data_IF_761760798063
#
_entry.id   IF_761760798063
#
_cell.length_a   1.000
_cell.length_b   1.000
_cell.length_c   1.000
_cell.angle_alpha   90.00
_cell.angle_beta   90.00
_cell.angle_gamma   90.00
#
_symmetry.space_group_name_H-M   'P 1'
#
loop_
_entity.id
_entity.type
_entity.pdbx_description
1 polymer ?
#
# COMPACT_ATOMS: atom_id res chain seq x y z
N UNK A 1 -6.76 23.11 -6.18
CA UNK A 1 -6.08 22.60 -5.29
C UNK A 1 -4.06 22.78 -6.14
N UNK A 2 -3.38 23.03 -5.21
CA UNK A 2 -2.53 22.84 -5.36
C UNK A 2 -1.11 21.27 -5.76
N UNK A 3 -0.21 21.26 -6.52
CA UNK A 3 0.28 20.19 -6.51
C UNK A 3 1.12 19.43 -5.16
N UNK A 4 1.27 20.16 -4.19
CA UNK A 4 1.58 20.05 -3.20
C UNK A 4 0.37 19.72 -2.24
N UNK A 5 -0.78 19.78 -2.85
CA UNK A 5 -2.24 19.36 -1.79
C UNK A 5 -2.08 18.55 -1.94
N UNK A 6 -2.56 18.21 -3.47
CA UNK A 6 -2.45 16.82 -3.83
C UNK A 6 -1.19 15.61 -3.46
N UNK A 7 -0.05 15.92 -3.33
CA UNK A 7 0.89 15.12 -2.63
C UNK A 7 0.47 14.95 -1.62
N UNK A 8 0.39 15.64 -0.25
CA UNK A 8 -0.19 15.61 0.90
C UNK A 8 -1.39 14.58 0.99
N UNK A 9 -2.34 14.63 0.10
CA UNK A 9 -3.19 13.72 0.07
C UNK A 9 -3.30 12.72 -0.15
N UNK A 10 -2.88 12.51 -1.30
CA UNK A 10 -2.23 11.20 -1.69
C UNK A 10 -1.42 10.32 -0.82
N UNK A 11 -0.25 10.80 -0.24
CA UNK A 11 0.70 10.26 0.99
C UNK A 11 0.05 9.85 1.86
N UNK A 12 -0.98 10.87 2.21
CA UNK A 12 -1.79 10.96 3.73
C UNK A 12 -2.55 9.64 3.75
N UNK A 13 -3.59 9.44 2.23
CA UNK A 13 -4.49 8.11 2.27
C UNK A 13 -3.59 6.72 2.19
N UNK A 14 -2.08 7.04 1.19
CA UNK A 14 -1.29 5.56 1.17
C UNK A 14 -0.85 5.07 2.28
N UNK A 15 -0.28 6.68 3.41
CA UNK A 15 -0.21 6.02 4.86
C UNK A 15 -0.98 5.61 5.73
N UNK A 16 -2.47 5.86 5.87
CA UNK A 16 -3.78 5.59 6.43
C UNK A 16 -3.89 3.89 6.18
N UNK A 17 -4.31 3.98 5.08
CA UNK A 17 -4.56 2.94 4.04
C UNK A 17 -3.39 1.45 4.82
N UNK A 18 -2.04 1.70 4.85
CA UNK A 18 -0.93 1.00 5.16
C UNK A 18 -0.81 0.61 7.09
N UNK A 19 -1.26 1.73 7.12
CA UNK A 19 -1.31 2.07 9.15
C UNK A 19 -2.58 0.70 9.29
N UNK A 20 -4.10 1.11 8.71
CA UNK A 20 -5.02 0.35 8.76
C UNK A 20 -4.93 -1.55 8.43
N UNK A 21 -4.10 -1.33 7.23
CA UNK A 21 -3.82 -3.05 7.03
C UNK A 21 -3.17 -3.73 7.92
N UNK A 22 -1.71 -3.13 7.90
CA UNK A 22 -0.74 -3.26 8.97
C UNK A 22 -0.87 -3.51 10.26
N UNK A 23 -1.81 -2.72 10.88
CA UNK A 23 -2.03 -2.89 12.22
C UNK A 23 -3.50 -4.05 12.58
N UNK A 24 -4.02 -4.18 11.76
CA UNK A 24 -4.67 -5.47 11.55
C UNK A 24 -4.36 -6.47 11.20
N UNK A 25 -3.27 -6.58 10.35
CA UNK A 25 -2.66 -8.12 10.63
C UNK A 25 -1.55 -8.45 11.51
N UNK A 26 -0.88 -6.92 12.19
CA UNK A 26 -0.11 -7.68 13.52
C UNK A 26 -0.73 -8.21 14.10
N UNK A 27 -1.71 -7.11 14.63
CA UNK A 27 -2.70 -6.82 16.01
C UNK A 27 -3.71 -8.43 15.85
N UNK A 28 -4.05 -8.64 14.86
CA UNK A 28 -5.07 -9.86 14.90
C UNK A 28 -4.89 -10.42 13.11
N UNK A 29 -4.11 -11.01 13.31
CA UNK A 29 -3.30 -11.55 11.81
C UNK A 29 -4.70 -12.84 11.41
N UNK A 30 -5.58 -13.79 12.16
CA UNK A 30 -6.12 -14.83 11.40
C UNK A 30 -7.52 -14.13 11.17
N UNK A 31 -8.06 -13.14 12.02
CA UNK A 31 -9.13 -11.96 11.46
C UNK A 31 -9.11 -11.64 10.22
N UNK A 32 -7.51 -10.93 9.88
CA UNK A 32 -7.18 -10.36 8.46
C UNK A 32 -7.38 -11.58 7.50
N UNK A 33 -6.30 -12.31 7.62
CA UNK A 33 -6.37 -13.40 6.62
C UNK A 33 -7.54 -14.41 6.91
N UNK A 34 -8.97 -14.31 7.67
CA UNK A 34 -10.13 -15.20 6.84
C UNK A 34 -10.86 -14.22 6.24
N UNK A 35 -10.41 -12.92 5.68
CA UNK A 35 -10.71 -12.18 4.56
C UNK A 35 -10.56 -13.16 2.98
N UNK A 36 -11.55 -13.50 2.26
CA UNK A 36 -11.08 -14.31 1.23
C UNK A 36 -10.17 -13.94 0.82
N UNK A 37 -9.56 -12.60 -0.07
CA UNK A 37 -9.20 -12.44 -0.94
C UNK A 37 -7.66 -11.83 -0.11
N UNK A 38 -7.88 -12.01 1.02
CA UNK A 38 -6.30 -12.15 2.04
C UNK A 38 -6.02 -13.61 1.75
N UNK A 39 -6.32 -14.21 2.81
CA UNK A 39 -6.37 -15.48 3.04
C UNK A 39 -6.17 -16.77 1.56
N UNK A 40 -6.97 -16.23 0.64
CA UNK A 40 -6.90 -16.72 -1.08
C UNK A 40 -7.25 -18.53 -0.98
N UNK A 41 -8.06 -18.90 -0.17
CA UNK A 41 -7.83 -20.25 0.36
C UNK A 41 -6.85 -21.07 0.87
N UNK A 42 -5.67 -20.70 1.18
CA UNK A 42 -4.48 -21.34 1.16
C UNK A 42 -4.25 -21.49 3.13
N UNK A 43 -3.81 -22.38 3.31
CA UNK A 43 -3.11 -22.54 4.91
C UNK A 43 -2.47 -21.51 5.57
N UNK A 44 -3.12 -21.11 6.58
CA UNK A 44 -2.53 -20.26 7.50
C UNK A 44 -1.10 -19.71 8.05
N UNK A 45 -0.44 -19.09 7.97
CA UNK A 45 0.37 -18.75 9.26
C UNK A 45 0.64 -17.73 9.63
N UNK A 46 0.85 -17.75 11.12
CA UNK A 46 0.27 -16.62 11.82
C UNK A 46 1.68 -15.67 11.68
N UNK A 47 3.27 -15.97 11.93
CA UNK A 47 4.41 -15.40 11.24
C UNK A 47 4.47 -14.83 10.67
N UNK A 48 3.95 -15.59 9.01
CA UNK A 48 4.58 -14.43 8.01
C UNK A 48 3.15 -13.22 7.91
N UNK A 49 1.78 -13.21 8.65
CA UNK A 49 0.82 -12.58 8.53
C UNK A 49 1.15 -11.62 9.52
N UNK A 50 1.80 -11.52 10.24
CA UNK A 50 2.60 -10.74 11.38
C UNK A 50 3.73 -10.31 10.75
N UNK A 51 4.55 -10.20 9.80
CA UNK A 51 5.81 -10.01 9.24
C UNK A 51 4.88 -9.21 8.07
N UNK A 52 3.99 -9.38 7.72
CA UNK A 52 3.07 -8.43 6.45
C UNK A 52 2.66 -7.38 7.45
N UNK A 53 2.27 -7.81 8.81
CA UNK A 53 1.63 -6.53 9.46
C UNK A 53 3.11 -5.82 9.91
N UNK A 54 3.74 -5.87 10.38
CA UNK A 54 4.59 -4.99 10.28
C UNK A 54 5.80 -4.61 9.27
N UNK A 55 6.07 -4.82 8.06
CA UNK A 55 6.47 -4.02 6.88
C UNK A 55 5.32 -3.57 6.38
N UNK A 56 3.94 -3.64 6.56
CA UNK A 56 2.65 -2.27 6.40
C UNK A 56 2.70 -1.43 7.13
N UNK A 57 3.34 -1.78 8.18
CA UNK A 57 3.62 -0.33 9.10
C UNK A 57 4.46 0.38 9.18
N UNK A 58 6.03 -0.38 8.79
CA UNK A 58 6.85 0.21 8.42
C UNK A 58 6.87 1.06 6.90
N UNK A 59 5.85 0.46 6.07
CA UNK A 59 5.82 1.43 5.21
C UNK A 59 4.79 2.50 5.19
N UNK A 60 3.70 2.75 6.14
CA UNK A 60 2.95 3.71 6.86
C UNK A 60 3.61 4.85 7.11
N UNK A 61 4.51 4.36 8.34
CA UNK A 61 5.91 5.62 8.64
C UNK A 61 6.39 6.50 7.75
N UNK A 62 6.95 5.65 6.45
CA UNK A 62 7.82 6.51 5.42
C UNK A 62 6.91 7.46 4.75
N UNK A 63 5.61 6.64 4.72
CA UNK A 63 5.01 7.66 3.70
C UNK A 63 4.18 8.91 4.68
N UNK A 64 3.95 8.44 6.01
CA UNK A 64 2.84 9.34 6.76
C UNK A 64 4.33 10.44 7.22
N UNK A 65 5.72 10.36 7.43
CA UNK A 65 6.78 11.22 7.59
C UNK A 65 6.62 12.32 6.26
N UNK A 66 6.59 11.80 5.15
CA UNK A 66 6.09 12.72 4.10
C UNK A 66 5.16 13.36 3.91
N UNK A 67 4.07 13.00 4.40
CA UNK A 67 2.67 14.34 4.33
C UNK A 67 3.30 15.44 5.44
N UNK A 68 4.12 15.34 5.93
CA UNK A 68 4.53 16.44 6.89
C UNK A 68 5.76 17.08 6.76
N UNK A 69 6.70 16.11 5.63
CA UNK A 69 8.16 16.48 5.23
C UNK A 69 8.31 16.44 3.86
N UNK A 70 7.23 17.35 3.36
CA UNK A 70 6.84 17.17 1.80
C UNK A 70 7.88 17.99 1.35
N UNK A 71 9.50 17.56 1.25
CA UNK A 71 10.06 17.60 0.26
C UNK A 71 10.77 16.96 -0.90
N UNK A 72 11.16 17.30 -2.12
CA UNK A 72 11.27 16.22 -3.20
C UNK A 72 11.89 15.12 -3.68
N UNK A 73 12.92 14.79 -2.60
CA UNK A 73 13.35 13.74 -2.32
C UNK A 73 12.91 12.75 -1.50
N UNK A 74 12.22 13.64 -0.30
CA UNK A 74 11.48 12.68 0.30
C UNK A 74 10.06 12.12 -0.25
N UNK A 75 9.15 12.68 -0.58
CA UNK A 75 8.40 12.48 -1.60
C UNK A 75 8.26 11.15 -2.58
N UNK A 76 9.70 11.07 -3.51
CA UNK A 76 10.47 10.41 -4.06
C UNK A 76 10.42 8.78 -3.48
N UNK A 77 11.46 8.93 -2.55
CA UNK A 77 11.78 7.84 -1.84
C UNK A 77 10.36 7.41 -1.02
N UNK A 78 9.38 8.26 -0.64
CA UNK A 78 8.18 7.25 0.58
C UNK A 78 7.44 6.15 -0.91
N UNK A 79 7.29 7.47 -2.26
CA UNK A 79 6.46 6.68 -3.37
C UNK A 79 7.32 5.50 -3.66
N UNK A 80 8.13 5.60 -4.35
CA UNK A 80 9.37 4.71 -4.81
C UNK A 80 9.46 3.21 -3.21
N UNK A 81 9.59 3.46 -2.02
CA UNK A 81 9.63 2.39 -1.30
C UNK A 81 8.01 1.81 -1.41
N UNK A 82 7.11 2.59 -1.60
CA UNK A 82 5.33 1.51 -1.79
C UNK A 82 5.82 1.50 -2.59
N UNK A 83 6.00 1.39 -4.10
CA UNK A 83 5.93 0.58 -5.56
C UNK A 83 7.19 -0.22 -5.51
N UNK A 84 7.58 -0.42 -4.54
CA UNK A 84 8.73 -1.56 -4.83
C UNK A 84 7.71 -2.55 -3.81
N UNK A 85 6.70 -2.64 -3.23
CA UNK A 85 5.54 -3.40 -2.62
C UNK A 85 4.63 -3.37 -3.53
N UNK A 86 3.59 -2.25 -3.73
CA UNK A 86 3.11 -2.56 -4.69
C UNK A 86 2.64 -3.57 -5.67
N UNK A 87 3.58 -3.01 -6.02
CA UNK A 87 3.91 -3.35 -7.90
C UNK A 87 4.14 -4.64 -7.67
N UNK A 88 5.16 -5.59 -6.66
CA UNK A 88 5.39 -7.17 -6.95
C UNK A 88 3.87 -7.69 -6.27
N UNK A 89 2.97 -6.65 -5.46
CA UNK A 89 1.71 -7.16 -4.74
C UNK A 89 1.08 -7.61 -5.51
N UNK A 90 0.79 -6.77 -6.39
CA UNK A 90 0.04 -6.96 -7.78
C UNK A 90 0.22 -7.97 -7.90
N UNK A 91 1.34 -8.26 -8.88
CA UNK A 91 2.03 -9.24 -9.56
C UNK A 91 0.87 -10.50 -8.85
N UNK A 92 2.05 -10.72 -7.79
CA UNK A 92 1.40 -12.10 -7.09
C UNK A 92 -0.04 -12.36 -7.20
N UNK A 93 -0.87 -11.37 -7.18
CA UNK A 93 -2.34 -11.00 -6.70
C UNK A 93 -2.96 -11.96 -8.13
N UNK A 94 -2.11 -11.59 -9.38
CA UNK A 94 -2.43 -11.77 -10.52
C UNK A 94 -2.38 -13.28 -10.79
N UNK A 95 -1.06 -13.65 -10.22
CA UNK A 95 -0.67 -15.17 -10.46
C UNK A 95 -1.34 -15.68 -9.61
N UNK A 96 -2.05 -15.80 -8.62
CA UNK A 96 -3.09 -16.65 -7.93
C UNK A 96 -4.51 -16.49 -7.78
N UNK A 97 -4.69 -15.19 -8.79
CA UNK A 97 -6.62 -15.49 -9.21
C UNK A 97 -7.32 -16.63 -8.98
N UNK A 98 -6.49 -17.84 -9.67
CA UNK A 98 -7.52 -18.99 -9.62
C UNK A 98 -7.60 -19.30 -8.28
N UNK A 99 -7.15 -18.61 -6.71
CA UNK A 99 -7.66 -18.94 -6.11
C UNK A 99 -9.02 -18.69 -5.05
N UNK A 100 -9.55 -17.39 -6.54
CA UNK A 100 -10.62 -16.38 -5.81
C UNK A 100 -11.63 -17.06 -6.54
N UNK A 101 -12.91 -16.69 -6.22
CA UNK A 101 -14.46 -16.38 -7.13
C UNK A 101 -13.71 -15.21 -7.65
N UNK A 102 -15.10 -14.74 -9.32
CA UNK A 102 -14.99 -13.73 -10.06
C UNK A 102 -15.65 -12.63 -8.93
N UNK A 103 -16.50 -12.69 -8.18
CA UNK A 103 -16.91 -11.59 -7.12
C UNK A 103 -15.85 -11.11 -6.54
N UNK A 104 -14.72 -12.04 -6.04
CA UNK A 104 -13.63 -12.06 -5.35
C UNK A 104 -12.77 -10.82 -5.92
N UNK A 105 -11.95 -11.14 -7.16
CA UNK A 105 -11.16 -10.76 -7.51
C UNK A 105 -11.32 -9.76 -8.11
N UNK A 106 -12.54 -9.07 -8.51
CA UNK A 106 -13.12 -7.60 -9.04
C UNK A 106 -12.18 -6.79 -8.29
N UNK A 107 -13.23 -6.54 -6.80
CA UNK A 107 -13.16 -5.68 -6.21
C UNK A 107 -11.14 -5.43 -5.09
N UNK A 108 -10.43 -6.90 -5.41
CA UNK A 108 -9.17 -7.13 -4.98
C UNK A 108 -8.48 -6.39 -6.51
N UNK A 109 -8.42 -6.44 -7.42
CA UNK A 109 -7.64 -6.36 -8.38
C UNK A 109 -7.86 -4.65 -8.56
N UNK A 110 -8.64 -4.52 -8.29
CA UNK A 110 -9.23 -2.29 -8.11
C UNK A 110 -8.51 -2.16 -7.09
N UNK A 111 -8.93 -2.37 -6.51
CA UNK A 111 -7.67 -2.23 -4.94
C UNK A 111 -6.38 -2.11 -5.02
N UNK A 112 -5.53 -2.90 -5.76
CA UNK A 112 -3.97 -3.24 -6.27
C UNK A 112 -4.01 -2.47 -6.91
N UNK A 113 -5.00 -2.19 -8.57
CA UNK A 113 -4.30 -1.65 -9.14
C UNK A 113 -4.29 -0.01 -8.64
N UNK A 114 -5.45 0.34 -8.23
CA UNK A 114 -5.32 1.42 -7.14
C UNK A 114 -4.11 2.32 -6.61
N UNK A 115 -3.91 1.36 -5.94
CA UNK A 115 -2.47 1.14 -5.12
C UNK A 115 -1.08 1.41 -5.69
N UNK A 116 -1.17 0.69 -6.94
CA UNK A 116 -0.13 0.89 -8.26
C UNK A 116 -0.05 2.38 -9.06
N UNK A 117 -1.52 2.37 -9.18
CA UNK A 117 -1.89 3.84 -9.85
C UNK A 117 -1.53 5.45 -9.04
N UNK A 118 -1.73 5.18 -8.01
CA UNK A 118 -2.01 6.69 -7.22
C UNK A 118 -1.20 7.27 -6.87
N UNK A 119 0.65 5.80 -6.49
CA UNK A 119 1.80 6.50 -6.67
C UNK A 119 2.59 7.48 -7.98
N UNK A 120 2.42 5.97 -8.90
CA UNK A 120 2.96 6.63 -10.53
C UNK A 120 2.37 7.97 -10.49
N UNK A 121 0.94 8.48 -10.31
CA UNK A 121 0.70 9.64 -10.38
C UNK A 121 0.72 10.71 -10.12
N UNK A 122 1.42 10.36 -8.89
CA UNK A 122 1.76 11.30 -7.97
C UNK A 122 3.25 11.81 -8.39
N UNK A 123 3.77 10.53 -8.66
CA UNK A 123 5.69 11.02 -8.82
C UNK A 123 5.98 12.13 -9.24
N UNK A 124 5.42 12.30 -10.54
CA UNK A 124 5.41 13.34 -11.77
C UNK A 124 5.23 14.56 -10.94
N UNK A 125 4.34 14.83 -10.25
CA UNK A 125 4.18 15.94 -9.44
C UNK A 125 5.50 16.28 -8.08
N UNK A 126 5.79 16.02 -7.80
CA UNK A 126 7.20 15.59 -6.90
C UNK A 126 8.25 16.81 -7.63
N UNK A 127 7.91 16.75 -8.83
CA UNK A 127 8.84 17.75 -10.01
C UNK A 127 8.57 19.13 -8.79
N UNK A 128 7.29 19.42 -9.34
CA UNK A 128 6.74 20.85 -8.86
C UNK A 128 7.16 21.54 -7.38
N UNK A 129 8.08 20.21 -6.27
CA UNK A 129 8.25 20.94 -5.51
C UNK A 129 10.03 21.56 -5.42
N UNK A 130 10.05 22.18 -4.42
CA UNK A 130 11.61 22.92 -4.69
C UNK A 130 12.93 21.61 -4.50
N UNK A 131 14.27 22.26 -5.30
CA UNK A 131 14.29 20.87 -4.79
C UNK A 131 15.53 21.02 -3.33
N UNK A 132 14.73 20.21 -2.56
CA UNK A 132 15.51 20.64 -1.12
C UNK A 132 16.40 19.76 -0.64
#
# INVERSE_FOLDING_TARGET
MSARNWLRAGLGFLAVAQFAVGGWALLSPRSFFDIPWVGMRMPYNAHLMMDYGAMSLATSVVLGVSVFLVRRSMARTALAVYLVFAVPHLGIHVQLLHHLTPGERVPLLAALTAAVVIPLVLLPLTSKLEKG
#
